data_IF_279300461773
#
_entry.id   IF_279300461773
#
_cell.length_a   1.000
_cell.length_b   1.000
_cell.length_c   1.000
_cell.angle_alpha   90.00
_cell.angle_beta   90.00
_cell.angle_gamma   90.00
#
_symmetry.space_group_name_H-M   'P 1'
#
loop_
_entity.id
_entity.type
_entity.pdbx_description
1 polymer ?
#
# COMPACT_ATOMS: atom_id res chain seq x y z
N UNK A 1 14.14 26.10 -1.72
CA UNK A 1 13.25 25.44 -2.71
C UNK A 1 13.57 24.53 -3.56
N UNK A 2 14.16 23.25 -2.27
CA UNK A 2 14.62 21.86 -3.07
C UNK A 2 15.42 21.73 -4.23
N UNK A 3 16.26 22.98 -4.87
CA UNK A 3 16.93 22.48 -6.12
C UNK A 3 18.34 21.75 -5.52
N UNK A 4 19.09 20.85 -5.88
CA UNK A 4 20.35 20.69 -5.61
C UNK A 4 21.06 21.48 -6.04
N UNK A 5 22.21 22.04 -5.39
CA UNK A 5 23.19 23.35 -5.81
C UNK A 5 24.48 22.28 -5.04
N UNK A 6 25.42 22.97 -6.00
CA UNK A 6 26.88 22.90 -5.29
C UNK A 6 27.04 23.89 -4.77
N UNK A 7 28.49 23.10 -4.14
CA UNK A 7 29.12 24.17 -3.25
C UNK A 7 29.14 26.06 -3.31
N UNK A 8 29.16 26.84 -4.38
CA UNK A 8 28.97 27.28 -5.68
C UNK A 8 27.57 27.99 -5.56
N UNK A 9 26.81 27.53 -4.80
CA UNK A 9 25.31 28.02 -4.98
C UNK A 9 24.71 27.74 -6.70
N UNK A 10 25.41 26.88 -7.56
CA UNK A 10 25.13 26.28 -9.04
C UNK A 10 24.25 25.35 -8.88
N UNK A 11 22.59 25.61 -9.44
CA UNK A 11 21.80 24.49 -9.65
C UNK A 11 22.21 23.08 -10.46
N UNK A 12 22.33 22.49 -9.94
CA UNK A 12 22.79 21.07 -10.52
C UNK A 12 21.25 20.23 -11.15
N UNK A 13 20.26 20.09 -10.24
CA UNK A 13 18.96 19.81 -10.18
C UNK A 13 17.70 20.38 -9.65
N UNK A 14 17.16 20.22 -10.39
CA UNK A 14 15.57 21.20 -10.11
C UNK A 14 14.63 20.18 -9.07
N UNK A 15 15.00 19.03 -8.82
CA UNK A 15 14.31 18.01 -8.40
C UNK A 15 15.20 16.63 -7.92
N UNK A 16 15.78 16.46 -6.44
CA UNK A 16 16.68 15.42 -6.67
C UNK A 16 16.39 14.32 -7.09
N UNK A 17 17.06 13.91 -8.78
CA UNK A 17 16.45 12.16 -8.80
C UNK A 17 15.01 12.31 -9.45
N UNK A 18 14.61 13.49 -9.89
CA UNK A 18 12.99 13.91 -9.92
C UNK A 18 12.26 12.98 -9.40
N UNK A 19 11.90 12.78 -8.32
CA UNK A 19 11.20 11.71 -7.00
C UNK A 19 11.59 12.09 -5.87
N UNK A 20 12.44 13.32 -5.80
CA UNK A 20 13.11 13.47 -4.25
C UNK A 20 13.18 12.21 -3.35
N UNK A 21 13.82 11.35 -3.54
CA UNK A 21 13.78 10.26 -2.94
C UNK A 21 15.02 9.55 -2.80
N UNK A 22 15.42 9.66 -1.71
CA UNK A 22 17.05 9.08 -1.27
C UNK A 22 16.95 7.46 -1.46
N UNK A 23 17.98 7.46 -2.51
CA UNK A 23 18.11 5.91 -3.31
C UNK A 23 18.94 5.32 -2.24
N UNK A 24 19.33 5.64 -0.95
CA UNK A 24 19.88 4.71 -0.03
C UNK A 24 18.74 4.49 1.16
N UNK A 25 17.87 5.36 0.91
CA UNK A 25 16.92 4.54 2.27
C UNK A 25 15.60 3.67 1.17
N UNK A 26 15.80 3.49 0.20
CA UNK A 26 15.07 2.56 -0.55
C UNK A 26 15.24 1.19 -0.47
N UNK A 27 14.34 0.57 -0.93
CA UNK A 27 14.38 -1.30 -0.40
C UNK A 27 13.85 -1.88 -1.44
N UNK A 28 14.43 -2.87 -1.65
CA UNK A 28 13.88 -3.99 -3.37
C UNK A 28 12.53 -4.50 -2.92
N UNK A 29 11.80 -4.40 -3.57
CA UNK A 29 10.41 -5.07 -3.73
C UNK A 29 9.80 -5.52 -5.09
N UNK A 30 9.33 -6.97 -5.11
CA UNK A 30 8.94 -7.84 -6.12
C UNK A 30 7.58 -6.83 -6.59
N UNK A 31 6.90 -6.81 -7.89
CA UNK A 31 5.97 -6.20 -7.86
C UNK A 31 4.73 -7.90 -8.56
N UNK A 32 4.54 -8.48 -8.02
CA UNK A 32 3.72 -9.57 -8.42
C UNK A 32 2.19 -9.56 -9.12
N UNK A 33 1.68 -8.08 -9.20
CA UNK A 33 1.05 -7.87 -10.34
C UNK A 33 0.80 -8.13 -11.71
N UNK A 34 2.30 -7.47 -12.29
CA UNK A 34 2.62 -7.78 -13.53
C UNK A 34 2.83 -9.14 -13.91
N UNK A 35 2.68 -10.50 -13.13
CA UNK A 35 2.82 -11.73 -13.23
C UNK A 35 1.68 -12.63 -13.22
N UNK A 36 0.44 -12.15 -12.37
CA UNK A 36 -1.01 -12.09 -11.58
C UNK A 36 -1.83 -12.31 -13.15
N UNK A 37 -2.64 -13.44 -14.07
CA UNK A 37 -3.06 -13.32 -14.42
C UNK A 37 -4.42 -12.68 -13.83
N UNK A 38 -5.51 -12.68 -15.10
CA UNK A 38 -6.49 -11.92 -14.32
C UNK A 38 -7.54 -12.74 -13.15
N UNK A 39 -7.83 -14.15 -13.09
CA UNK A 39 -8.15 -14.86 -12.41
C UNK A 39 -7.37 -14.88 -10.83
N UNK A 40 -6.20 -14.39 -11.18
CA UNK A 40 -5.31 -14.21 -9.55
C UNK A 40 -5.60 -12.67 -9.48
N UNK A 41 -6.00 -11.80 -9.77
CA UNK A 41 -6.02 -10.36 -9.70
C UNK A 41 -7.97 -10.67 -9.04
N UNK A 42 -8.94 -11.07 -9.55
CA UNK A 42 -9.80 -11.50 -9.13
C UNK A 42 -9.68 -12.08 -7.17
N UNK A 43 -8.78 -13.54 -7.28
CA UNK A 43 -8.63 -14.13 -6.60
C UNK A 43 -7.94 -13.19 -5.36
N UNK A 44 -7.35 -12.37 -6.04
CA UNK A 44 -6.49 -11.61 -4.43
C UNK A 44 -7.56 -10.08 -3.77
N UNK A 45 -8.15 -9.41 -4.78
CA UNK A 45 -9.02 -8.64 -4.39
C UNK A 45 -10.72 -8.66 -3.76
N UNK A 46 -11.52 -9.71 -4.25
CA UNK A 46 -12.41 -10.01 -4.05
C UNK A 46 -12.61 -11.00 -2.92
N UNK A 47 -13.35 -10.33 -1.95
CA UNK A 47 -13.73 -11.03 -0.90
C UNK A 47 -14.74 -11.85 -0.77
N UNK A 48 -14.87 -13.39 -0.29
CA UNK A 48 -15.54 -14.09 -0.46
C UNK A 48 -17.06 -13.90 0.29
N UNK A 49 -18.23 -13.58 -0.49
CA UNK A 49 -19.47 -13.55 -0.29
C UNK A 49 -20.16 -14.35 0.29
N UNK A 50 -19.70 -15.92 0.16
CA UNK A 50 -20.69 -17.15 0.47
C UNK A 50 -20.24 -18.11 1.49
N UNK A 51 -18.96 -18.16 0.88
CA UNK A 51 -18.76 -19.73 1.08
C UNK A 51 -18.12 -19.92 2.55
N UNK A 52 -18.47 -19.18 3.80
CA UNK A 52 -18.33 -19.33 4.91
C UNK A 52 -19.11 -18.12 6.23
N UNK A 53 -20.13 -18.93 5.87
CA UNK A 53 -20.83 -18.31 6.98
C UNK A 53 -19.80 -18.81 8.95
N UNK A 54 -19.56 -19.42 8.78
CA UNK A 54 -18.09 -19.95 9.49
C UNK A 54 -17.01 -19.57 9.37
N UNK A 55 -16.32 -18.86 8.56
CA UNK A 55 -15.21 -18.34 8.38
C UNK A 55 -15.63 -16.84 8.78
N UNK A 56 -16.55 -16.59 8.52
CA UNK A 56 -17.06 -15.22 9.35
C UNK A 56 -17.31 -14.88 10.20
N UNK A 57 -17.72 -15.92 11.05
CA UNK A 57 -17.90 -16.11 12.28
C UNK A 57 -16.96 -15.81 13.17
N UNK A 58 -15.93 -16.76 12.75
CA UNK A 58 -14.76 -17.10 13.06
C UNK A 58 -13.68 -15.74 13.53
N UNK A 59 -13.79 -14.78 11.95
CA UNK A 59 -13.22 -13.83 11.42
C UNK A 59 -13.20 -12.38 12.29
N UNK A 60 -14.39 -12.22 12.49
CA UNK A 60 -15.61 -11.02 12.87
C UNK A 60 -15.99 -11.05 13.85
N UNK A 61 -15.77 -9.54 14.66
CA UNK A 61 -16.76 -9.11 15.55
C UNK A 61 -18.06 -9.71 15.43
N UNK A 62 -19.42 -9.86 16.14
CA UNK A 62 -20.57 -9.83 15.73
C UNK A 62 -21.18 -8.73 14.99
N UNK A 63 -20.97 -7.31 15.72
CA UNK A 63 -20.69 -6.03 15.83
C UNK A 63 -20.04 -5.25 14.06
N UNK A 64 -18.94 -5.87 13.92
CA UNK A 64 -18.58 -5.24 12.90
C UNK A 64 -19.18 -6.82 11.88
N UNK A 65 -19.40 -8.09 11.63
CA UNK A 65 -20.37 -8.40 10.95
C UNK A 65 -21.91 -8.30 10.92
N UNK A 66 -22.66 -7.52 11.63
CA UNK A 66 -23.89 -6.41 11.14
C UNK A 66 -23.35 -5.32 10.72
N UNK A 67 -22.71 -4.74 10.87
CA UNK A 67 -22.01 -3.67 9.80
C UNK A 67 -21.85 -4.02 8.41
N UNK A 68 -20.65 -5.28 7.97
CA UNK A 68 -20.56 -5.94 6.90
C UNK A 68 -21.83 -6.15 6.27
N UNK A 69 -22.64 -6.63 6.69
CA UNK A 69 -24.17 -7.20 6.05
C UNK A 69 -24.87 -5.56 5.24
N UNK A 70 -24.79 -4.50 6.09
CA UNK A 70 -25.48 -3.62 5.83
C UNK A 70 -24.56 -2.81 4.39
N UNK A 71 -23.17 -3.06 4.77
CA UNK A 71 -22.38 -2.05 3.88
C UNK A 71 -22.21 -3.18 2.61
N UNK A 72 -22.53 -4.19 2.34
CA UNK A 72 -22.25 -5.51 1.22
C UNK A 72 -22.54 -4.51 -0.27
N UNK A 73 -23.36 -4.30 -0.51
CA UNK A 73 -23.45 -3.07 -1.85
C UNK A 73 -22.35 -2.38 -2.15
N UNK A 74 -22.06 -1.91 -1.02
CA UNK A 74 -20.84 -0.38 -1.24
C UNK A 74 -19.96 -1.01 -1.55
N UNK A 75 -19.39 -1.98 -0.47
CA UNK A 75 -18.30 -2.97 -0.64
C UNK A 75 -18.33 -3.48 -1.96
N UNK A 76 -18.94 -4.31 -2.23
CA UNK A 76 -19.13 -4.74 -3.65
C UNK A 76 -18.64 -4.07 -4.97
N UNK A 77 -19.26 -2.68 -5.02
CA UNK A 77 -18.78 -1.66 -5.92
C UNK A 77 -17.52 -1.39 -5.85
N UNK A 78 -17.06 -0.94 -4.71
CA UNK A 78 -15.89 -0.62 -4.21
C UNK A 78 -14.80 -1.66 -4.50
N UNK A 79 -14.88 -2.74 -4.19
CA UNK A 79 -14.25 -3.90 -4.42
C UNK A 79 -13.96 -4.03 -6.44
N UNK A 80 -15.20 -3.92 -6.94
CA UNK A 80 -14.55 -3.86 -8.51
C UNK A 80 -14.59 -3.16 -9.30
N UNK A 81 -14.83 -1.58 -8.52
CA UNK A 81 -13.71 -0.54 -9.03
C UNK A 81 -12.30 -0.28 -8.78
N UNK A 82 -11.97 -0.49 -7.54
CA UNK A 82 -10.47 -1.24 -7.75
C UNK A 82 -9.84 -2.16 -8.45
N UNK A 83 -11.08 -3.55 -8.84
CA UNK A 83 -10.26 -4.59 -9.57
C UNK A 83 -10.28 -4.09 -10.89
N UNK A 84 -10.98 -2.82 -11.35
CA UNK A 84 -10.87 -2.37 -13.02
C UNK A 84 -9.60 -2.01 -12.73
N UNK A 85 -9.54 -0.68 -11.78
CA UNK A 85 -8.16 0.15 -11.69
C UNK A 85 -6.56 -0.47 -12.16
N UNK A 86 -6.61 -1.72 -11.21
CA UNK A 86 -5.52 -2.67 -10.75
C UNK A 86 -5.37 -3.21 -12.39
N UNK A 87 -6.32 -4.16 -12.85
CA UNK A 87 -6.44 -4.88 -14.65
C UNK A 87 -5.83 -3.40 -15.35
N UNK A 88 -6.44 -2.40 -15.27
CA UNK A 88 -5.60 -0.92 -16.50
C UNK A 88 -4.50 -0.64 -16.04
N UNK A 89 -4.04 -0.32 -14.58
CA UNK A 89 -2.37 -0.59 -14.04
C UNK A 89 -1.74 -1.83 -14.45
N UNK A 90 -2.32 -2.62 -14.10
CA UNK A 90 -1.62 -3.58 -14.86
C UNK A 90 -1.16 -3.78 -16.41
N UNK A 91 -1.82 -2.90 -17.39
CA UNK A 91 -1.70 -3.15 -18.61
C UNK A 91 -0.89 -2.37 -19.12
N UNK A 92 -1.19 -0.53 -18.06
CA UNK A 92 0.02 0.30 -18.50
C UNK A 92 0.92 0.24 -18.20
N UNK A 93 1.61 -0.71 -17.08
CA UNK A 93 2.89 -1.07 -16.48
C UNK A 93 3.64 -2.39 -17.56
N UNK A 94 2.66 -3.34 -17.38
CA UNK A 94 3.64 -4.09 -18.87
C UNK A 94 3.46 -3.34 -20.33
N UNK A 95 2.89 -2.51 -20.50
CA UNK A 95 3.17 -1.61 -21.79
C UNK A 95 3.86 -0.60 -22.42
N UNK A 96 4.00 0.25 -21.10
CA UNK A 96 4.79 1.40 -21.11
C UNK A 96 5.53 1.67 -20.08
N UNK A 97 6.24 0.51 -19.10
CA UNK A 97 6.75 0.73 -17.91
C UNK A 97 8.06 -0.59 -18.28
N UNK A 98 7.44 -1.90 -18.20
CA UNK A 98 8.77 -2.87 -17.99
C UNK A 98 8.55 -3.23 -19.31
N UNK A 99 8.07 -3.56 -20.47
CA UNK A 99 7.81 -3.56 -21.55
C UNK A 99 8.11 -5.33 -21.17
N UNK A 100 7.07 -6.02 -20.57
CA UNK A 100 7.11 -7.25 -20.70
C UNK A 100 8.38 -8.15 -20.01
N UNK A 101 8.79 -7.83 -19.37
CA UNK A 101 10.13 -8.30 -18.47
C UNK A 101 9.80 -8.92 -17.89
N UNK A 102 10.29 -10.18 -17.16
CA UNK A 102 9.64 -11.65 -16.09
C UNK A 102 10.13 -10.94 -14.47
N UNK A 103 11.32 -10.66 -14.72
CA UNK A 103 11.80 -10.17 -13.00
C UNK A 103 11.64 -8.54 -13.05
N UNK A 104 10.72 -8.24 -12.59
CA UNK A 104 10.67 -6.70 -12.00
C UNK A 104 10.95 -6.63 -10.35
N UNK A 105 11.57 -6.03 -9.94
CA UNK A 105 12.55 -5.47 -8.54
C UNK A 105 12.07 -4.03 -8.53
N UNK A 106 11.15 -3.43 -8.02
CA UNK A 106 11.33 -2.07 -7.49
C UNK A 106 12.27 -1.86 -6.30
N UNK A 107 12.45 -0.03 -6.56
CA UNK A 107 13.21 0.23 -5.20
C UNK A 107 12.12 1.50 -5.11
N UNK A 108 11.42 1.13 -4.03
CA UNK A 108 10.48 1.71 -3.36
C UNK A 108 10.90 2.10 -1.84
N UNK A 109 10.49 3.44 -1.40
CA UNK A 109 10.69 3.75 -0.07
C UNK A 109 9.91 2.86 0.90
N UNK A 110 9.52 2.27 0.54
CA UNK A 110 8.88 1.24 1.47
C UNK A 110 8.61 -0.05 1.41
N UNK A 111 8.97 -0.97 2.39
CA UNK A 111 9.27 -2.88 2.31
C UNK A 111 7.62 -3.07 2.58
N UNK A 112 6.44 -3.51 2.20
CA UNK A 112 5.42 -3.25 2.47
C UNK A 112 5.21 -4.62 3.42
N UNK A 113 5.73 -6.19 2.75
CA UNK A 113 5.61 -7.01 3.61
C UNK A 113 6.37 -7.13 4.77
N UNK A 114 7.78 -6.59 5.07
CA UNK A 114 8.55 -6.57 5.82
C UNK A 114 8.07 -5.60 7.52
N UNK A 115 7.20 -4.61 6.76
CA UNK A 115 6.58 -3.92 7.69
C UNK A 115 5.40 -4.55 8.68
N UNK A 116 4.55 -5.32 7.82
CA UNK A 116 3.32 -5.95 8.03
C UNK A 116 3.65 -6.95 9.30
N UNK A 117 4.69 -7.38 8.39
CA UNK A 117 5.19 -8.54 9.72
C UNK A 117 6.07 -8.41 10.50
N UNK A 118 6.41 -7.23 11.08
CA UNK A 118 7.08 -6.67 11.80
C UNK A 118 6.09 -6.49 12.81
N UNK A 119 4.71 -6.05 12.71
CA UNK A 119 4.05 -5.44 13.52
C UNK A 119 3.17 -6.21 13.72
N UNK A 120 2.85 -7.35 13.23
CA UNK A 120 2.07 -8.73 13.49
C UNK A 120 2.92 -9.14 14.76
N UNK A 121 4.73 -9.34 14.76
CA UNK A 121 5.31 -9.48 15.69
C UNK A 121 4.84 -8.78 16.40
N UNK A 122 5.22 -7.38 17.11
CA UNK A 122 5.32 -6.88 17.51
C UNK A 122 3.83 -6.79 18.46
N UNK A 123 2.82 -6.75 17.58
CA UNK A 123 1.49 -6.70 18.68
C UNK A 123 1.08 -8.28 18.65
N UNK A 124 1.77 -9.22 18.59
CA UNK A 124 1.34 -10.69 18.81
C UNK A 124 -0.04 -10.67 18.12
N UNK A 125 -0.15 -10.65 16.88
CA UNK A 125 -1.46 -11.13 16.18
C UNK A 125 -1.22 -12.23 16.11
N UNK A 126 -2.33 -13.24 16.61
CA UNK A 126 -2.38 -14.99 15.99
C UNK A 126 -3.24 -14.93 14.98
N UNK A 127 -3.06 -16.42 14.30
CA UNK A 127 -4.70 -16.37 13.71
C UNK A 127 -5.89 -16.49 14.02
N UNK A 128 -6.24 -16.68 15.23
CA UNK A 128 -6.96 -16.59 16.40
C UNK A 128 -7.89 -15.23 16.31
N UNK A 129 -7.39 -14.45 16.30
CA UNK A 129 -7.50 -13.13 16.66
C UNK A 129 -8.84 -12.63 16.05
N UNK A 130 -9.38 -12.30 16.59
CA UNK A 130 -10.88 -11.42 16.04
C UNK A 130 -10.64 -10.43 15.32
N UNK A 131 -11.22 -10.16 14.29
CA UNK A 131 -11.26 -8.97 13.67
C UNK A 131 -12.37 -7.85 14.16
N UNK A 132 -12.35 -6.41 14.67
CA UNK A 132 -13.00 -5.50 14.87
C UNK A 132 -13.66 -4.03 13.91
N UNK A 133 -12.63 -4.51 13.06
CA UNK A 133 -12.97 -3.46 11.33
C UNK A 133 -13.53 -4.26 10.34
N UNK A 134 -14.51 -3.22 9.45
CA UNK A 134 -14.87 -4.02 8.14
C UNK A 134 -14.38 -3.62 7.40
N UNK A 135 -14.37 -4.48 6.10
CA UNK A 135 -13.19 -4.51 5.04
C UNK A 135 -13.82 -2.70 4.32
N UNK A 136 -14.52 -2.62 4.28
CA UNK A 136 -14.67 -1.30 3.98
C UNK A 136 -14.41 0.09 4.66
N UNK A 137 -14.57 0.01 6.04
CA UNK A 137 -13.83 1.03 6.80
C UNK A 137 -12.27 0.70 6.85
N UNK A 138 -11.71 -0.50 6.85
CA UNK A 138 -10.44 -0.59 6.19
C UNK A 138 -9.95 0.15 4.97
N UNK A 139 -10.63 0.00 3.90
CA UNK A 139 -10.63 0.83 2.61
C UNK A 139 -10.50 2.56 2.99
N UNK A 140 -11.69 3.16 3.97
CA UNK A 140 -11.78 4.43 4.06
C UNK A 140 -10.54 4.69 4.79
N UNK A 141 -9.75 3.97 5.53
CA UNK A 141 -8.67 4.32 6.23
C UNK A 141 -7.21 4.28 5.30
N UNK A 142 -7.33 3.35 4.84
CA UNK A 142 -6.40 3.78 3.62
C UNK A 142 -6.44 4.40 2.55
N UNK A 143 -7.28 4.97 2.38
CA UNK A 143 -7.66 6.24 1.35
C UNK A 143 -7.38 7.55 2.28
N UNK A 144 -7.85 7.25 3.37
CA UNK A 144 -7.42 8.33 4.19
C UNK A 144 -5.95 8.80 4.03
N UNK A 145 -5.27 7.80 4.55
CA UNK A 145 -3.65 7.30 4.69
C UNK A 145 -3.12 8.08 3.85
N UNK A 146 -3.08 7.47 2.65
CA UNK A 146 -2.44 8.03 1.14
C UNK A 146 -2.81 9.46 0.83
N UNK A 147 -4.35 10.24 1.05
CA UNK A 147 -4.80 11.38 0.86
C UNK A 147 -3.40 12.68 1.23
N UNK A 148 -3.62 11.68 3.15
CA UNK A 148 -2.80 12.69 4.27
C UNK A 148 -1.30 12.40 3.49
N UNK A 149 -0.88 11.37 3.02
CA UNK A 149 0.31 11.22 2.78
C UNK A 149 0.94 12.33 1.00
N UNK A 150 -0.11 12.29 0.47
CA UNK A 150 -0.39 12.95 -1.01
C UNK A 150 0.02 14.29 -0.62
N UNK A 151 -0.49 14.70 0.42
CA UNK A 151 -0.79 16.40 0.82
C UNK A 151 0.65 16.91 1.69
N UNK A 152 0.86 16.06 2.60
CA UNK A 152 1.73 16.34 3.69
C UNK A 152 3.35 15.94 2.96
N UNK A 153 3.74 15.65 2.03
CA UNK A 153 5.14 15.45 1.05
C UNK A 153 5.21 17.14 0.17
N UNK A 154 6.90 17.26 0.42
CA UNK A 154 6.40 18.53 -1.02
C UNK A 154 6.64 17.90 -2.42
N UNK A 155 6.99 15.98 -2.80
CA UNK A 155 6.70 15.32 -3.82
C UNK A 155 5.57 14.87 -3.56
N UNK A 156 4.51 14.48 -5.36
CA UNK A 156 3.89 13.64 -4.75
C UNK A 156 4.36 12.20 -5.24
N UNK A 157 3.33 11.43 -4.12
CA UNK A 157 3.62 10.23 -4.22
C UNK A 157 3.51 9.80 -5.77
N UNK A 158 4.39 8.58 -6.46
CA UNK A 158 4.47 8.52 -7.64
C UNK A 158 3.58 6.98 -7.99
N UNK A 159 2.14 7.03 -9.17
CA UNK A 159 1.64 6.22 -9.50
C UNK A 159 1.70 5.05 -9.41
N UNK A 160 3.39 4.57 -9.82
CA UNK A 160 4.16 2.79 -9.23
C UNK A 160 3.58 2.91 -7.68
N UNK A 161 4.47 3.74 -6.80
CA UNK A 161 4.31 3.66 -5.55
C UNK A 161 2.20 3.58 -4.82
N UNK A 162 1.34 4.38 -6.17
CA UNK A 162 0.10 3.96 -5.54
C UNK A 162 -0.01 2.56 -5.72
N UNK A 163 0.36 2.41 -7.15
CA UNK A 163 -0.78 1.16 -7.66
C UNK A 163 0.27 -0.24 -6.20
N UNK A 164 1.54 -0.24 -5.84
CA UNK A 164 1.81 -0.87 -4.91
C UNK A 164 1.24 -0.61 -3.30
N UNK A 165 0.97 0.23 -3.04
CA UNK A 165 0.06 0.97 -2.09
C UNK A 165 -1.39 0.12 -2.02
N UNK A 166 -2.10 0.04 -2.94
CA UNK A 166 -3.61 -0.52 -2.92
C UNK A 166 -3.60 -1.91 -3.33
N UNK A 167 -2.34 -2.46 -3.86
CA UNK A 167 -1.73 -3.80 -4.03
C UNK A 167 -1.72 -4.65 -2.64
N UNK A 168 -0.46 -4.04 -1.71
CA UNK A 168 0.12 -5.12 -0.73
C UNK A 168 -1.39 -4.50 0.50
N UNK A 169 -2.14 -3.30 0.52
CA UNK A 169 -2.98 -3.25 1.76
C UNK A 169 -4.33 -3.62 1.02
N UNK A 170 -4.51 -4.51 0.83
CA UNK A 170 -5.95 -5.31 0.51
C UNK A 170 -6.48 -5.32 1.75
N UNK A 171 -7.70 -4.61 1.68
CA UNK A 171 -8.97 -5.43 3.53
C UNK A 171 -8.49 -6.79 3.70
N UNK A 172 -8.75 -7.93 2.16
CA UNK A 172 -8.44 -9.18 2.36
C UNK A 172 -7.68 -9.78 3.14
N UNK A 173 -6.19 -9.49 2.41
CA UNK A 173 -5.17 -9.93 3.13
C UNK A 173 -4.68 -9.44 4.37
N UNK A 174 -5.28 -8.32 5.15
CA UNK A 174 -5.17 -7.54 6.27
C UNK A 174 -5.85 -8.11 7.14
N UNK A 175 -7.17 -8.16 6.83
CA UNK A 175 -8.74 -8.59 7.74
C UNK A 175 -8.46 -10.37 7.51
N UNK A 176 -8.18 -10.69 6.78
CA UNK A 176 -9.08 -12.02 6.39
C UNK A 176 -8.11 -13.06 6.95
N UNK A 177 -6.61 -12.79 6.08
CA UNK A 177 -5.33 -13.80 6.16
C UNK A 177 -4.55 -13.01 7.49
N UNK A 178 -4.14 -11.71 7.93
CA UNK A 178 -3.87 -11.61 8.91
C UNK A 178 -4.01 -11.28 10.22
N UNK A 179 -4.97 -10.93 10.16
CA UNK A 179 -6.17 -10.77 10.98
C UNK A 179 -5.96 -9.10 11.55
N UNK A 180 -6.09 -8.30 11.21
CA UNK A 180 -5.32 -7.07 11.93
C UNK A 180 -6.32 -6.39 12.37
N UNK A 181 -6.71 -5.73 13.63
CA UNK A 181 -7.79 -5.51 14.03
C UNK A 181 -7.41 -3.52 13.48
N UNK A 182 -8.21 -2.60 14.33
CA UNK A 182 -8.26 -1.60 14.08
C UNK A 182 -7.05 -0.39 14.42
N UNK A 183 -6.54 -0.92 15.57
CA UNK A 183 -5.68 -0.89 16.75
C UNK A 183 -4.13 -0.72 15.17
N UNK A 184 -4.02 -2.23 15.22
CA UNK A 184 -2.95 -3.09 13.93
C UNK A 184 -2.85 -2.57 13.01
N UNK A 185 -4.10 -1.89 12.43
CA UNK A 185 -4.14 -1.50 11.01
C UNK A 185 -3.51 0.19 10.97
N UNK A 186 -4.12 1.36 12.11
CA UNK A 186 -3.67 2.35 11.99
C UNK A 186 -2.31 2.50 12.22
N UNK A 187 -1.53 1.70 13.28
CA UNK A 187 0.24 1.22 13.86
C UNK A 187 0.71 1.35 12.20
N UNK A 188 0.01 0.37 11.56
CA UNK A 188 0.44 -0.33 10.00
C UNK A 188 0.53 1.23 8.82
N UNK A 189 -0.28 2.07 9.25
CA UNK A 189 -0.43 2.93 8.19
C UNK A 189 0.35 4.17 8.52
N UNK A 190 0.66 4.60 9.78
CA UNK A 190 1.24 5.39 10.41
C UNK A 190 2.56 5.27 10.00
N UNK A 191 3.28 3.60 10.42
CA UNK A 191 4.58 3.22 10.42
C UNK A 191 5.05 3.59 8.63
N UNK A 192 3.92 2.78 7.93
CA UNK A 192 4.37 3.12 6.59
C UNK A 192 4.56 4.72 6.00
N UNK A 193 3.53 6.09 6.14
CA UNK A 193 3.52 7.53 6.12
C UNK A 193 4.88 7.47 7.00
N UNK A 194 5.28 7.00 8.04
CA UNK A 194 7.19 7.18 8.58
C UNK A 194 8.00 7.02 7.77
N UNK A 195 7.80 5.65 7.46
CA UNK A 195 9.07 5.48 6.57
C UNK A 195 9.00 5.66 4.88
N UNK A 196 8.15 6.61 4.44
CA UNK A 196 8.10 6.91 3.33
C UNK A 196 8.87 8.40 3.68
N UNK A 197 8.24 9.10 4.29
CA UNK A 197 8.87 10.50 4.73
C UNK A 197 10.77 10.60 5.28
N UNK A 198 10.32 9.54 5.59
CA UNK A 198 12.00 9.06 6.25
C UNK A 198 12.79 9.34 4.35
N UNK A 199 12.49 8.71 3.67
CA UNK A 199 12.94 8.21 2.65
C UNK A 199 12.81 9.86 1.51
N UNK A 200 12.59 10.28 1.68
CA UNK A 200 11.94 12.12 0.95
C UNK A 200 13.36 12.70 1.73
N UNK A 201 13.72 13.43 0.59
CA UNK A 201 14.91 14.34 1.09
C UNK A 201 14.38 15.83 1.53
N UNK A 202 14.88 16.13 2.71
CA UNK A 202 14.06 17.36 3.11
C UNK A 202 15.10 18.63 2.83
N UNK A 203 14.49 19.51 2.49
CA UNK A 203 14.76 21.19 2.32
C UNK A 203 16.42 21.20 3.50
N UNK A 204 17.59 21.47 2.75
CA UNK A 204 18.37 21.56 3.63
C UNK A 204 19.36 20.27 3.81
N UNK A 205 18.91 19.40 3.66
CA UNK A 205 19.63 17.85 3.74
C UNK A 205 21.01 17.91 2.22
N UNK A 206 22.11 17.38 3.11
CA UNK A 206 22.82 16.67 1.93
C UNK A 206 22.67 15.75 1.13
N UNK A 207 23.03 16.01 -0.11
CA UNK A 207 22.53 15.06 -0.98
C UNK A 207 24.32 14.76 -1.91
N UNK A 208 24.26 13.67 -2.15
CA UNK A 208 24.91 13.30 -2.81
C UNK A 208 26.13 12.00 -2.91
N UNK A 209 26.88 11.88 -3.89
CA UNK A 209 27.76 10.28 -3.48
C UNK A 209 28.49 10.19 -2.66
N UNK A 210 28.23 9.05 -1.80
CA UNK A 210 29.27 8.76 -0.69
C UNK A 210 30.59 8.07 -1.72
#
# INVERSE_FOLDING_TARGET
DMTVRNNKGKILQFSYGDDNIDPIKVENQSVPLTRMNLEQIYAHFQIPEDSSKALFTTTYTKDAGKRMRKQKKELSKRVSDIISQMIENREKLLKHVFKHTDNIVLHIPVHFLRIMNNIQHQMNIQSNFVVDITPLEAYTLIDKYFTDLHQSTYTKPTELFKIAWYYYLTPKELLMMRRFNRKALVVLLETLTINYNKAVVNPGEMVGMV
#
